data_IF_773641387134
#
_entry.id   IF_773641387134
#
_cell.length_a   1.000
_cell.length_b   1.000
_cell.length_c   1.000
_cell.angle_alpha   90.00
_cell.angle_beta   90.00
_cell.angle_gamma   90.00
#
_symmetry.space_group_name_H-M   'P 1'
#
loop_
_entity.id
_entity.type
_entity.pdbx_description
1 polymer ?
#
# COMPACT_ATOMS: atom_id res chain seq x y z
N UNK A 1 7.58 7.78 19.63
CA UNK A 1 7.03 8.58 18.27
C UNK A 1 6.00 7.33 17.45
N UNK A 2 5.24 8.34 16.94
CA UNK A 2 3.66 7.72 16.70
C UNK A 2 4.60 7.34 15.33
N UNK A 3 4.02 6.06 14.97
CA UNK A 3 4.48 6.27 13.56
C UNK A 3 3.85 7.10 11.97
N UNK A 4 4.13 7.65 11.65
CA UNK A 4 3.10 9.06 10.53
C UNK A 4 3.10 7.74 9.59
N UNK A 5 2.16 8.05 10.07
CA UNK A 5 0.23 7.72 9.15
C UNK A 5 0.11 6.09 7.80
N UNK A 6 0.47 5.45 9.47
CA UNK A 6 -0.67 4.02 9.28
C UNK A 6 -2.37 3.97 9.19
N UNK A 7 -2.60 5.01 8.46
CA UNK A 7 -4.01 5.48 8.45
C UNK A 7 -4.79 4.99 6.99
N UNK A 8 -5.55 3.71 7.09
CA UNK A 8 -6.00 3.31 5.60
C UNK A 8 -7.40 4.19 5.54
N UNK A 9 -7.44 4.74 4.56
CA UNK A 9 -8.99 5.28 4.39
C UNK A 9 -9.54 3.94 3.79
N UNK A 10 -9.45 3.23 3.10
CA UNK A 10 -10.03 2.21 2.66
C UNK A 10 -10.70 1.36 3.91
N UNK A 11 -9.88 1.11 4.92
CA UNK A 11 -10.42 0.54 6.27
C UNK A 11 -11.06 1.24 7.61
N UNK A 12 -11.69 2.40 6.49
CA UNK A 12 -12.65 3.48 7.56
C UNK A 12 -11.44 4.47 8.07
N UNK A 13 -10.11 4.52 7.41
CA UNK A 13 -9.09 5.37 8.35
C UNK A 13 -9.03 5.17 9.75
N UNK A 14 -8.98 4.34 10.05
CA UNK A 14 -8.07 3.36 11.55
C UNK A 14 -6.59 2.72 10.85
N UNK A 15 -5.96 2.72 12.29
CA UNK A 15 -4.61 2.63 12.41
C UNK A 15 -4.84 0.56 11.72
N UNK A 16 -3.72 0.55 10.74
CA UNK A 16 -3.76 -1.18 9.94
C UNK A 16 -2.12 -1.07 10.05
N UNK A 17 -2.30 -2.52 9.98
CA UNK A 17 -0.65 -2.94 9.42
C UNK A 17 -0.42 -2.49 8.43
N UNK A 18 1.00 -2.14 7.94
CA UNK A 18 1.45 -1.63 6.98
C UNK A 18 2.38 -2.45 6.30
N UNK A 19 2.69 -3.41 5.29
CA UNK A 19 4.18 -4.43 5.14
C UNK A 19 4.32 -3.56 3.67
N UNK A 20 5.98 -3.83 3.85
CA UNK A 20 6.44 -3.69 2.00
C UNK A 20 5.73 -4.25 1.08
N UNK A 21 5.82 -3.51 -0.37
CA UNK A 21 5.82 -4.51 -1.28
C UNK A 21 6.34 -5.45 -1.92
N UNK A 22 5.75 -6.35 -1.97
CA UNK A 22 5.91 -7.36 -2.57
C UNK A 22 6.96 -7.32 -3.89
N UNK A 23 7.72 -8.13 -4.90
CA UNK A 23 7.79 -8.60 -5.41
C UNK A 23 7.11 -7.76 -7.03
N UNK A 24 5.94 -8.39 -6.87
CA UNK A 24 5.14 -8.16 -8.06
C UNK A 24 4.33 -6.56 -7.73
N UNK A 25 4.13 -6.76 -6.58
CA UNK A 25 3.15 -5.28 -6.12
C UNK A 25 4.55 -3.92 -6.68
N UNK A 26 5.69 -4.14 -6.06
CA UNK A 26 6.32 -3.40 -6.90
C UNK A 26 6.73 -3.08 -8.29
N UNK A 27 6.75 -4.14 -9.17
CA UNK A 27 6.84 -4.33 -10.58
C UNK A 27 5.70 -3.42 -11.06
N UNK A 28 4.30 -3.75 -10.53
CA UNK A 28 3.21 -2.59 -11.05
C UNK A 28 2.72 -1.51 -10.25
N UNK A 29 3.90 -1.47 -9.07
CA UNK A 29 3.56 0.17 -8.89
C UNK A 29 5.06 1.00 -10.10
N UNK A 30 5.48 0.32 -9.83
CA UNK A 30 6.57 1.26 -11.23
C UNK A 30 5.89 1.39 -12.66
N UNK A 31 5.43 0.37 -13.21
CA UNK A 31 5.45 0.20 -14.56
C UNK A 31 3.67 1.46 -14.35
N UNK A 32 2.39 1.05 -13.58
CA UNK A 32 1.27 1.90 -13.74
C UNK A 32 1.04 2.87 -12.89
N UNK A 33 1.68 2.75 -11.44
CA UNK A 33 1.88 4.01 -10.57
C UNK A 33 2.67 4.93 -11.21
N UNK A 34 3.63 4.60 -11.96
CA UNK A 34 4.78 5.39 -12.39
C UNK A 34 5.42 6.00 -11.19
N UNK A 35 5.93 5.14 -10.07
CA UNK A 35 6.32 5.11 -9.16
C UNK A 35 8.00 5.20 -9.34
N UNK A 36 8.40 6.14 -8.94
CA UNK A 36 10.21 5.82 -8.95
C UNK A 36 10.63 4.92 -8.12
N UNK A 37 11.59 4.43 -8.62
CA UNK A 37 12.39 3.09 -7.98
C UNK A 37 12.69 3.14 -6.34
N UNK A 38 13.51 4.65 -6.67
CA UNK A 38 13.97 5.15 -5.56
C UNK A 38 12.64 5.16 -4.21
N UNK A 39 11.44 5.53 -4.55
CA UNK A 39 10.37 5.93 -3.47
C UNK A 39 9.40 4.45 -3.27
N UNK A 40 9.55 3.43 -4.10
CA UNK A 40 8.99 2.30 -3.93
C UNK A 40 9.29 1.87 -2.25
N UNK A 41 10.77 2.04 -2.22
CA UNK A 41 10.54 1.85 -0.94
C UNK A 41 10.07 2.24 0.47
N UNK A 42 9.51 3.71 0.01
CA UNK A 42 8.96 4.15 0.79
C UNK A 42 6.84 3.93 0.81
N UNK A 43 6.86 2.99 -0.03
CA UNK A 43 5.77 2.66 0.00
C UNK A 43 5.35 1.27 0.61
N UNK A 44 4.23 1.48 1.27
CA UNK A 44 3.39 0.11 2.16
C UNK A 44 2.43 -0.23 1.53
N UNK A 45 1.82 -1.57 1.36
CA UNK A 45 0.56 -2.00 1.57
C UNK A 45 0.07 -1.97 2.71
N UNK A 46 -1.58 -2.32 2.56
CA UNK A 46 -2.39 -2.34 4.12
C UNK A 46 -2.28 -4.11 4.25
N UNK A 47 -1.80 -4.44 5.01
CA UNK A 47 -2.22 -5.77 5.50
C UNK A 47 -3.43 -6.36 5.84
N UNK A 48 -4.04 -6.09 5.47
CA UNK A 48 -5.99 -5.88 6.36
C UNK A 48 -6.37 -7.05 4.64
N UNK A 49 -6.46 -8.04 4.87
CA UNK A 49 -7.04 -8.68 4.04
C UNK A 49 -8.41 -8.30 3.73
N UNK A 50 -8.43 -8.42 2.17
CA UNK A 50 -9.34 -7.60 1.19
C UNK A 50 -9.02 -6.35 1.03
N UNK A 51 -7.86 -5.90 1.80
CA UNK A 51 -7.63 -4.87 0.82
C UNK A 51 -6.20 -4.29 -0.30
N UNK A 52 -5.92 -3.99 -0.49
CA UNK A 52 -5.38 -3.77 -1.93
C UNK A 52 -4.65 -1.87 -1.71
N UNK A 53 -5.03 -1.03 -0.81
CA UNK A 53 -4.54 0.24 -0.84
C UNK A 53 -3.32 0.31 -0.28
N UNK A 54 -1.99 0.90 -1.32
CA UNK A 54 -1.03 1.46 -0.87
C UNK A 54 -0.46 2.23 -0.86
N UNK A 55 0.02 3.19 0.28
CA UNK A 55 0.10 4.24 0.40
C UNK A 55 1.63 4.78 0.85
N UNK A 56 2.26 5.58 0.36
CA UNK A 56 3.54 6.58 0.64
C UNK A 56 3.41 6.52 2.65
N UNK A 57 4.49 5.91 2.95
CA UNK A 57 5.07 5.72 4.29
C UNK A 57 5.40 7.47 4.98
N UNK A 58 5.80 8.34 4.00
CA UNK A 58 5.94 9.77 4.29
C UNK A 58 4.48 10.04 3.77
N UNK A 59 3.55 9.58 3.35
CA UNK A 59 2.32 10.54 2.70
C UNK A 59 0.98 9.60 2.85
N UNK A 60 0.06 9.35 3.87
CA UNK A 60 -0.89 8.54 3.40
C UNK A 60 -2.26 8.61 2.68
N UNK A 61 -2.32 10.14 1.85
CA UNK A 61 -2.97 10.33 1.38
C UNK A 61 -2.31 10.14 -0.03
N UNK A 62 -1.17 10.52 -0.63
CA UNK A 62 -0.45 9.63 -1.97
C UNK A 62 -0.43 8.33 -1.81
N UNK A 63 -1.47 7.39 -2.60
CA UNK A 63 -0.92 6.23 -2.90
C UNK A 63 -2.11 6.08 -3.53
N UNK A 64 -2.00 4.61 -4.13
CA UNK A 64 -2.83 4.09 -4.71
C UNK A 64 -3.58 2.92 -4.61
N UNK A 65 -4.41 1.95 -5.40
CA UNK A 65 -5.29 1.17 -5.60
C UNK A 65 -4.75 -0.36 -6.34
N UNK A 66 -3.89 -1.67 -5.55
CA UNK A 66 -3.63 -2.27 -6.44
C UNK A 66 -5.00 -2.78 -6.61
N UNK A 67 -5.12 -3.43 -8.32
CA UNK A 67 -6.52 -4.38 -8.69
C UNK A 67 -6.93 -5.49 -7.93
N UNK A 68 -7.96 -5.58 -7.88
CA UNK A 68 -8.64 -7.28 -6.87
C UNK A 68 -8.13 -8.13 -7.09
N UNK A 69 -7.05 -8.43 -8.37
CA UNK A 69 -6.57 -9.45 -8.66
C UNK A 69 -5.11 -9.35 -7.63
N UNK A 70 -4.87 -8.29 -6.58
CA UNK A 70 -3.78 -8.77 -5.57
C UNK A 70 -4.67 -8.91 -4.45
N UNK A 71 -5.63 -8.79 -4.08
CA UNK A 71 -6.33 -9.28 -3.06
C UNK A 71 -6.15 -10.23 -2.54
N UNK A 72 -5.69 -10.50 -1.25
CA UNK A 72 -5.27 -12.18 -0.52
C UNK A 72 -6.74 -12.39 -0.75
N UNK A 73 -7.35 -13.65 -1.56
CA UNK A 73 -8.84 -14.00 -1.62
C UNK A 73 -8.59 -15.17 -0.41
N UNK A 74 -9.08 -14.51 0.56
CA UNK A 74 -9.14 -15.25 1.88
C UNK A 74 -9.47 -16.79 1.51
N UNK A 75 -9.43 -17.85 1.32
CA UNK A 75 -9.65 -19.38 1.84
C UNK A 75 -10.00 -19.34 3.58
#
# INVERSE_FOLDING_TARGET
MSLPNRRCPNCGDTDQDFRPLDGAERAYALTLAQVSRADLGTYRRCAREGCVRVQSYFNWKSGFDLPESFRPTGC
#
